data_IF_882131322808
#
_entry.id   IF_882131322808
#
_cell.length_a   1.000
_cell.length_b   1.000
_cell.length_c   1.000
_cell.angle_alpha   90.00
_cell.angle_beta   90.00
_cell.angle_gamma   90.00
#
_symmetry.space_group_name_H-M   'P 1'
#
loop_
_entity.id
_entity.type
_entity.pdbx_description
1 polymer ?
#
# COMPACT_ATOMS: atom_id res chain seq x y z
N UNK A 1 0.12 -1.97 -28.23
CA UNK A 1 0.34 -1.37 -26.21
C UNK A 1 1.21 -1.46 -25.82
N UNK A 2 2.31 -1.50 -25.35
CA UNK A 2 3.18 -1.83 -24.38
C UNK A 2 3.23 -2.37 -23.42
N UNK A 3 3.63 -3.54 -23.94
CA UNK A 3 3.37 -4.56 -21.91
C UNK A 3 4.01 -4.08 -20.96
N UNK A 4 4.41 -2.73 -20.32
CA UNK A 4 4.94 -2.72 -19.28
C UNK A 4 4.50 -3.44 -18.22
N UNK A 5 4.46 -4.67 -17.96
CA UNK A 5 4.74 -5.30 -16.70
C UNK A 5 5.27 -4.71 -15.56
N UNK A 6 4.34 -4.30 -14.93
CA UNK A 6 4.49 -3.01 -13.62
C UNK A 6 4.67 -4.41 -12.63
N UNK A 7 5.57 -4.35 -11.81
CA UNK A 7 5.79 -5.66 -10.58
C UNK A 7 4.69 -5.29 -9.73
N UNK A 8 4.61 -6.19 -8.89
CA UNK A 8 2.89 -6.45 -7.71
C UNK A 8 2.72 -5.32 -7.21
N UNK A 9 4.45 -4.74 -6.59
CA UNK A 9 4.81 -3.73 -5.22
C UNK A 9 4.30 -2.04 -6.70
N UNK A 10 4.64 -2.25 -7.80
CA UNK A 10 4.11 -0.70 -7.98
C UNK A 10 2.84 -0.76 -8.45
N UNK A 11 2.12 -2.01 -8.78
CA UNK A 11 0.81 -2.21 -8.81
C UNK A 11 0.05 -1.80 -7.90
N UNK A 12 0.56 -2.29 -6.33
CA UNK A 12 -0.22 -2.34 -5.19
C UNK A 12 -0.44 -0.47 -4.76
N UNK A 13 1.19 -0.01 -5.01
CA UNK A 13 1.43 1.49 -4.40
C UNK A 13 0.56 2.29 -5.64
N UNK A 14 0.12 2.05 -6.73
CA UNK A 14 -0.77 2.64 -7.77
C UNK A 14 -2.24 2.79 -7.14
N UNK A 15 -2.69 1.49 -6.87
CA UNK A 15 -3.70 1.07 -6.30
C UNK A 15 -3.90 1.52 -5.18
N UNK A 16 -3.03 2.14 -4.25
CA UNK A 16 -3.07 2.81 -2.72
C UNK A 16 -3.81 4.42 -2.99
N UNK A 17 -2.72 4.87 -4.04
CA UNK A 17 -2.87 6.07 -5.02
C UNK A 17 -4.57 6.55 -4.73
N UNK A 18 -5.06 5.63 -6.02
CA UNK A 18 -6.08 5.63 -6.52
C UNK A 18 -7.11 5.43 -5.46
N UNK A 19 -7.16 4.65 -4.98
CA UNK A 19 -8.28 4.27 -3.73
C UNK A 19 -8.14 5.70 -2.35
N UNK A 20 -7.06 6.30 -2.43
CA UNK A 20 -6.90 7.54 -1.42
C UNK A 20 -6.75 8.80 -2.26
N UNK A 21 -7.39 8.71 -3.53
CA UNK A 21 -7.65 9.92 -4.17
C UNK A 21 -6.23 10.64 -4.80
N UNK A 22 -5.43 10.00 -4.65
CA UNK A 22 -3.82 11.24 -4.72
C UNK A 22 -3.90 10.94 -6.42
N UNK A 23 -3.29 11.71 -7.03
CA UNK A 23 -2.80 11.86 -8.44
C UNK A 23 -1.43 11.12 -8.42
N UNK A 24 -0.57 11.63 -7.81
CA UNK A 24 0.53 10.98 -7.52
C UNK A 24 1.21 10.35 -6.14
N UNK A 25 1.82 9.81 -6.67
CA UNK A 25 2.52 8.25 -5.68
C UNK A 25 3.48 9.55 -4.68
N UNK A 26 4.06 10.73 -4.71
CA UNK A 26 5.12 11.21 -3.73
C UNK A 26 3.80 12.08 -3.09
N UNK A 27 2.58 12.42 -3.62
CA UNK A 27 1.87 13.20 -2.83
C UNK A 27 1.15 12.35 -1.64
N UNK A 28 0.50 11.03 -2.12
CA UNK A 28 0.24 9.98 -0.99
C UNK A 28 1.41 9.72 -0.16
N UNK A 29 2.68 9.09 -0.63
CA UNK A 29 3.94 9.01 0.18
C UNK A 29 4.06 10.65 1.40
N UNK A 30 3.81 11.53 1.14
CA UNK A 30 4.62 13.17 1.66
C UNK A 30 3.33 12.99 2.72
N UNK A 31 1.91 13.32 2.27
CA UNK A 31 0.49 12.94 3.17
C UNK A 31 0.43 11.78 4.38
N UNK A 32 0.95 10.54 4.21
CA UNK A 32 1.14 9.74 4.61
C UNK A 32 2.03 9.66 5.86
N UNK A 33 3.64 10.06 5.66
CA UNK A 33 4.64 10.60 6.41
C UNK A 33 4.69 12.06 6.87
N UNK A 34 3.25 12.54 6.92
CA UNK A 34 3.05 14.42 8.11
C UNK A 34 1.92 13.73 8.75
N UNK A 35 1.34 12.45 8.66
CA UNK A 35 0.38 11.87 9.61
C UNK A 35 0.90 11.00 10.85
N UNK A 36 0.58 11.80 12.10
CA UNK A 36 1.45 10.49 13.45
C UNK A 36 -0.18 10.17 13.62
N UNK A 37 -0.11 9.37 13.12
CA UNK A 37 -1.00 8.14 13.21
C UNK A 37 -1.20 6.97 12.29
N UNK A 38 -2.43 5.97 12.29
CA UNK A 38 -2.53 5.06 11.31
C UNK A 38 -2.56 5.51 9.56
N UNK A 39 -1.63 4.92 8.82
CA UNK A 39 -1.56 5.14 7.67
C UNK A 39 -2.40 3.79 6.78
N UNK A 40 -2.71 4.50 5.15
CA UNK A 40 -2.67 3.19 4.20
C UNK A 40 -1.92 1.73 4.03
N UNK A 41 -2.73 0.92 3.95
CA UNK A 41 -1.99 -0.61 4.01
C UNK A 41 -2.50 -1.22 2.94
N UNK A 42 -1.90 -1.81 2.18
CA UNK A 42 -2.62 -3.08 1.31
C UNK A 42 -2.18 -4.63 1.41
N UNK A 43 -2.87 -5.55 1.23
CA UNK A 43 -2.66 -6.91 1.11
C UNK A 43 -1.39 -7.54 -0.71
N UNK A 44 -0.84 -7.79 0.10
CA UNK A 44 0.99 -8.51 -0.88
C UNK A 44 0.45 -9.45 -1.46
N UNK A 45 -0.34 -10.32 -1.23
CA UNK A 45 -0.85 -11.77 -1.31
C UNK A 45 -1.37 -11.05 -3.32
N UNK A 46 -1.34 -12.31 -3.74
CA UNK A 46 -1.54 -11.93 -5.25
C UNK A 46 -3.08 -12.67 -5.53
N UNK A 47 -3.25 -11.08 -6.61
CA UNK A 47 -4.79 -11.42 -6.53
C UNK A 47 -5.90 -10.51 -5.21
N UNK A 48 -5.35 -10.39 -4.11
CA UNK A 48 -6.00 -10.06 -3.20
C UNK A 48 -5.26 -8.07 -3.12
N UNK A 49 -6.17 -7.18 -3.22
CA UNK A 49 -6.20 -5.76 -3.36
C UNK A 49 -6.80 -4.96 -2.03
N UNK A 50 -7.15 -6.19 -0.81
CA UNK A 50 -7.80 -5.26 0.21
C UNK A 50 -6.80 -4.49 1.08
N UNK A 51 -7.06 -3.70 1.65
CA UNK A 51 -6.71 -2.41 2.29
C UNK A 51 -7.42 -2.28 3.38
N UNK A 52 -6.48 -2.16 4.78
CA UNK A 52 -6.74 -1.21 5.87
C UNK A 52 -5.70 -0.24 6.55
N UNK A 53 -5.78 0.11 7.57
CA UNK A 53 -5.31 1.10 8.06
C UNK A 53 -4.02 0.18 9.49
N UNK A 54 -2.88 0.81 9.32
CA UNK A 54 -2.04 0.37 9.85
C UNK A 54 -1.23 1.13 10.34
N UNK A 55 0.38 0.88 11.67
CA UNK A 55 0.98 1.80 11.58
C UNK A 55 1.86 1.84 10.70
N UNK A 56 2.91 3.20 10.80
CA UNK A 56 3.48 3.65 9.40
C UNK A 56 4.98 2.99 9.12
N UNK A 57 5.07 1.96 10.35
CA UNK A 57 6.35 0.33 10.27
C UNK A 57 6.11 -0.83 10.02
N UNK A 58 4.42 -0.87 10.15
CA UNK A 58 4.22 -2.46 10.08
C UNK A 58 4.74 -2.77 8.75
N UNK A 59 5.02 -4.04 8.74
CA UNK A 59 5.29 -4.35 7.67
C UNK A 59 4.72 -6.02 7.30
N UNK A 60 3.72 -6.37 8.43
CA UNK A 60 2.96 -7.21 8.64
C UNK A 60 1.50 -7.39 9.39
N UNK A 61 0.19 -7.64 8.32
CA UNK A 61 -0.67 -7.38 9.26
C UNK A 61 -2.00 -8.57 8.81
N UNK A 62 -2.35 -8.79 9.62
CA UNK A 62 -3.66 -9.84 9.21
C UNK A 62 -4.94 -9.29 8.17
N UNK A 63 -4.95 -9.88 6.96
CA UNK A 63 -6.11 -9.24 6.06
C UNK A 63 -7.12 -10.15 5.85
N UNK A 64 -8.23 -9.37 6.21
CA UNK A 64 -9.36 -10.34 6.47
C UNK A 64 -10.08 -10.48 5.00
N UNK A 65 -9.98 -10.56 3.81
CA UNK A 65 -10.48 -10.91 3.00
C UNK A 65 -9.59 -12.09 2.21
N UNK A 66 -8.52 -12.05 2.52
CA UNK A 66 -7.51 -13.85 2.55
C UNK A 66 -7.30 -14.10 3.72
N UNK A 67 -7.59 -13.75 4.70
CA UNK A 67 -7.16 -14.93 5.31
C UNK A 67 -5.19 -14.84 6.14
N UNK A 68 -4.57 -14.28 5.14
CA UNK A 68 -2.99 -14.25 5.11
C UNK A 68 -2.45 -13.22 6.12
N UNK A 69 -1.37 -13.19 6.50
CA UNK A 69 -0.75 -11.81 7.25
C UNK A 69 0.16 -11.08 6.63
N UNK A 70 0.06 -10.69 5.43
CA UNK A 70 0.28 -10.07 4.28
C UNK A 70 -0.36 -8.42 3.91
N UNK A 71 -0.56 -7.74 4.57
CA UNK A 71 -0.95 -6.35 4.49
C UNK A 71 0.40 -5.87 4.99
N UNK A 72 0.89 -4.34 4.01
CA UNK A 72 1.92 -3.90 4.43
C UNK A 72 1.51 -2.46 4.47
N UNK A 73 1.99 -1.77 5.20
CA UNK A 73 2.15 0.13 5.16
C UNK A 73 2.46 0.70 3.45
N UNK A 74 2.50 1.59 3.54
CA UNK A 74 2.62 2.11 2.19
C UNK A 74 4.05 2.43 2.12
N UNK A 75 4.39 2.80 3.53
CA UNK A 75 5.61 3.47 3.85
C UNK A 75 6.73 2.33 3.81
N UNK A 76 6.46 1.51 4.40
CA UNK A 76 7.28 0.16 4.10
C UNK A 76 7.45 -0.69 2.85
N UNK A 77 6.62 -0.49 1.78
CA UNK A 77 6.18 -1.22 0.94
C UNK A 77 6.63 0.17 -0.60
N UNK A 78 6.46 1.18 0.51
CA UNK A 78 7.49 2.40 -0.79
C UNK A 78 9.30 1.96 -0.24
N UNK A 79 9.58 1.44 0.63
CA UNK A 79 10.83 1.42 0.80
C UNK A 79 11.48 2.67 1.95
N UNK A 80 10.50 3.55 2.50
CA UNK A 80 10.95 4.73 3.00
C UNK A 80 11.44 4.77 4.50
N UNK A 81 11.03 3.10 5.22
CA UNK A 81 10.86 3.02 6.66
C UNK A 81 11.49 1.31 6.98
#
# INVERSE_FOLDING_TARGET
MSNIALSNKALKLMRLCDLNGFDSLDDLLLATALKDAVCPAICMTEGCDHTADMEPDQDQGFCEACGGNTLVSVLVLAGLI
#
